data_IF_741253320571
#
_entry.id   IF_741253320571
#
_cell.length_a   1.000
_cell.length_b   1.000
_cell.length_c   1.000
_cell.angle_alpha   90.00
_cell.angle_beta   90.00
_cell.angle_gamma   90.00
#
_symmetry.space_group_name_H-M   'P 1'
#
loop_
_entity.id
_entity.type
_entity.pdbx_description
1 polymer ?
#
# COMPACT_ATOMS: atom_id res chain seq x y z
N UNK A 1 -7.44 -26.53 10.79
CA UNK A 1 -7.69 -26.88 9.57
C UNK A 1 -6.86 -26.31 8.33
N UNK A 2 -7.60 -24.62 8.65
CA UNK A 2 -6.56 -23.36 7.73
C UNK A 2 -5.31 -23.44 8.04
N UNK A 3 -4.81 -23.63 8.63
CA UNK A 3 -3.51 -23.94 8.69
C UNK A 3 -2.74 -24.81 7.68
N UNK A 4 -3.13 -26.11 8.04
CA UNK A 4 -2.89 -27.02 7.17
C UNK A 4 -2.67 -26.70 4.95
N UNK A 5 -3.52 -25.58 5.20
CA UNK A 5 -3.89 -25.67 3.49
C UNK A 5 -2.68 -24.58 3.19
N UNK A 6 -2.64 -23.33 4.08
CA UNK A 6 -1.52 -22.78 3.83
C UNK A 6 0.01 -22.93 3.26
N UNK A 7 -0.04 -24.39 4.29
CA UNK A 7 1.07 -25.22 4.07
C UNK A 7 1.67 -25.70 3.16
N UNK A 8 0.80 -25.72 1.94
CA UNK A 8 0.70 -26.25 0.63
C UNK A 8 0.99 -25.29 -0.08
N UNK A 9 1.53 -26.15 -1.68
CA UNK A 9 1.58 -24.84 -2.50
C UNK A 9 0.48 -24.53 -2.81
N UNK A 10 0.30 -23.09 -3.30
CA UNK A 10 -1.05 -22.64 -4.00
C UNK A 10 -1.06 -23.43 -5.56
N UNK A 11 -2.56 -23.69 -5.51
CA UNK A 11 -2.56 -25.12 -7.10
C UNK A 11 -2.14 -23.71 -8.00
N UNK A 12 -1.98 -23.47 -9.49
CA UNK A 12 -1.46 -23.27 -10.59
C UNK A 12 -2.63 -22.22 -10.72
N UNK A 13 -4.08 -23.14 -10.88
CA UNK A 13 -5.26 -22.62 -11.19
C UNK A 13 -5.70 -21.65 -11.01
N UNK A 14 -5.47 -21.40 -9.26
CA UNK A 14 -5.44 -20.81 -7.97
C UNK A 14 -4.68 -19.38 -8.52
N UNK A 15 -3.70 -19.13 -8.59
CA UNK A 15 -2.47 -18.71 -8.74
C UNK A 15 -2.39 -17.59 -9.70
N UNK A 16 -2.73 -17.95 -10.79
CA UNK A 16 -3.53 -17.56 -12.25
C UNK A 16 -1.98 -16.21 -12.60
N UNK A 17 -2.31 -14.98 -12.98
CA UNK A 17 -1.56 -14.27 -13.54
C UNK A 17 -0.90 -13.65 -12.51
N UNK A 18 -1.13 -13.13 -11.51
CA UNK A 18 -0.63 -12.38 -9.93
C UNK A 18 0.23 -13.50 -9.44
N UNK A 19 0.79 -14.36 -10.13
CA UNK A 19 1.83 -15.21 -9.72
C UNK A 19 3.29 -14.57 -10.01
N UNK A 20 2.87 -13.83 -11.27
CA UNK A 20 4.30 -13.02 -11.99
C UNK A 20 4.32 -11.90 -11.08
N UNK A 21 5.75 -11.61 -11.21
CA UNK A 21 6.02 -10.08 -10.78
C UNK A 21 5.68 -9.00 -11.81
N UNK A 22 5.29 -9.35 -13.14
CA UNK A 22 4.90 -8.12 -13.58
C UNK A 22 3.61 -8.26 -13.12
N UNK A 23 2.72 -8.95 -13.20
CA UNK A 23 1.07 -8.68 -12.88
C UNK A 23 1.14 -7.85 -11.65
N UNK A 24 1.41 -8.25 -10.56
CA UNK A 24 1.52 -7.64 -9.43
C UNK A 24 2.30 -6.62 -9.61
N UNK A 25 3.17 -5.97 -10.37
CA UNK A 25 3.83 -4.42 -10.20
C UNK A 25 2.29 -3.88 -11.00
N UNK A 26 1.83 -4.25 -12.17
CA UNK A 26 0.66 -3.26 -12.57
C UNK A 26 -0.56 -3.19 -11.54
N UNK A 27 -0.78 -4.24 -10.63
CA UNK A 27 -1.93 -4.34 -9.62
C UNK A 27 -1.28 -3.30 -8.11
N UNK A 28 0.02 -2.89 -8.59
CA UNK A 28 0.47 -2.14 -7.07
C UNK A 28 0.03 -0.73 -7.98
N UNK A 29 0.42 -0.71 -8.91
CA UNK A 29 0.43 0.54 -9.38
C UNK A 29 -1.28 1.45 -9.56
N UNK A 30 -1.95 0.67 -9.45
CA UNK A 30 -3.73 1.08 -9.83
C UNK A 30 -3.99 2.35 -8.91
N UNK A 31 -3.92 1.97 -7.89
CA UNK A 31 -4.37 3.11 -6.69
C UNK A 31 -3.64 4.48 -6.92
N UNK A 32 -2.35 4.27 -7.40
CA UNK A 32 -1.66 5.26 -8.15
C UNK A 32 -1.88 6.00 -9.27
N UNK A 33 -2.48 5.44 -9.83
CA UNK A 33 -3.26 5.59 -11.42
C UNK A 33 -4.37 6.36 -11.08
N UNK A 34 -5.11 5.73 -10.37
CA UNK A 34 -6.36 6.68 -9.93
C UNK A 34 -6.08 7.54 -8.90
N UNK A 35 -5.54 8.09 -7.99
CA UNK A 35 -4.71 9.02 -7.32
C UNK A 35 -4.32 10.10 -8.61
N UNK A 36 -3.10 9.81 -9.89
CA UNK A 36 -3.24 10.84 -9.86
C UNK A 36 -4.30 11.31 -10.99
N UNK A 37 -5.55 10.40 -11.51
CA UNK A 37 -6.24 11.02 -12.09
C UNK A 37 -7.61 11.75 -11.42
N UNK A 38 -7.66 11.44 -10.66
CA UNK A 38 -8.14 12.20 -9.23
C UNK A 38 -7.78 13.64 -9.35
N UNK A 39 -6.30 13.66 -9.26
CA UNK A 39 -6.03 14.68 -8.44
C UNK A 39 -5.97 15.36 -9.95
N UNK A 40 -5.39 15.03 -11.22
CA UNK A 40 -5.63 16.18 -12.50
C UNK A 40 -7.02 16.31 -12.89
N UNK A 41 -7.98 15.46 -13.05
CA UNK A 41 -8.88 15.86 -13.66
C UNK A 41 -9.81 15.80 -12.38
N UNK A 42 -10.11 16.81 -11.76
CA UNK A 42 -10.77 15.98 -10.74
C UNK A 42 -12.85 16.67 -11.13
N UNK A 43 -12.93 17.23 -11.87
CA UNK A 43 -14.00 17.80 -12.61
C UNK A 43 -14.48 16.43 -13.45
N UNK A 44 -13.85 15.37 -14.20
CA UNK A 44 -13.93 14.41 -14.99
C UNK A 44 -14.76 13.10 -13.75
N UNK A 45 -14.11 13.25 -12.17
CA UNK A 45 -14.33 12.58 -11.42
C UNK A 45 -15.99 12.87 -10.86
N UNK A 46 -16.02 14.44 -10.59
CA UNK A 46 -17.14 14.88 -10.09
C UNK A 46 -18.47 14.72 -10.80
N UNK A 47 -17.89 14.68 -12.16
CA UNK A 47 -19.26 14.24 -13.35
C UNK A 47 -19.38 12.85 -13.04
N UNK A 48 -18.55 11.80 -12.73
CA UNK A 48 -19.17 10.78 -12.58
C UNK A 48 -20.11 10.63 -11.43
N UNK A 49 -19.38 10.78 -10.27
CA UNK A 49 -20.12 10.40 -8.99
C UNK A 49 -20.69 11.67 -8.15
N UNK A 50 -20.57 13.34 -8.59
CA UNK A 50 -21.61 14.08 -8.06
C UNK A 50 -20.78 14.97 -6.34
N UNK A 51 -21.88 14.50 -5.37
CA UNK A 51 -22.08 14.95 -4.58
C UNK A 51 -21.13 13.79 -3.21
N UNK A 52 -20.95 12.95 -3.90
CA UNK A 52 -20.76 10.96 -3.27
C UNK A 52 -19.23 11.22 -4.08
N UNK A 53 -18.85 11.93 -4.58
CA UNK A 53 -17.28 12.07 -5.03
C UNK A 53 -16.06 11.49 -3.99
N UNK A 54 -16.03 12.09 -2.49
CA UNK A 54 -15.09 11.52 -2.29
C UNK A 54 -15.61 10.07 -1.28
N UNK A 55 -16.90 9.99 -0.94
CA UNK A 55 -16.82 8.31 -0.43
C UNK A 55 -16.60 7.64 -1.48
N UNK A 56 -17.48 7.69 -3.01
CA UNK A 56 -16.56 6.70 -4.09
C UNK A 56 -15.21 6.81 -4.00
N UNK A 57 -14.43 7.57 -4.59
CA UNK A 57 -12.71 7.62 -3.99
C UNK A 57 -12.38 7.00 -2.44
N UNK A 58 -12.42 7.06 -1.46
CA UNK A 58 -12.60 6.70 -0.37
C UNK A 58 -12.65 4.76 -0.80
N UNK A 59 -14.01 4.76 -1.32
CA UNK A 59 -14.44 2.97 -1.18
C UNK A 59 -13.70 2.66 -2.43
N UNK A 60 -13.09 3.47 -3.29
CA UNK A 60 -11.90 2.96 -4.54
C UNK A 60 -10.89 2.40 -4.16
N UNK A 61 -10.03 3.43 -3.13
CA UNK A 61 -8.78 3.36 -2.61
C UNK A 61 -9.25 2.10 -1.55
N UNK A 62 -10.07 1.78 -0.80
CA UNK A 62 -10.04 0.46 0.36
C UNK A 62 -10.23 -0.57 -0.70
N UNK A 63 -10.70 -0.51 -2.25
CA UNK A 63 -10.73 -1.77 -2.91
C UNK A 63 -9.75 -1.70 -3.64
N UNK A 64 -8.48 -1.07 -4.05
CA UNK A 64 -7.43 -0.95 -4.37
C UNK A 64 -6.50 -1.46 -3.72
N UNK A 65 -6.65 -1.54 -2.13
CA UNK A 65 -6.02 -1.08 -1.36
C UNK A 65 -5.76 -2.98 -0.75
N UNK A 66 -6.90 -3.52 -0.44
CA UNK A 66 -7.30 -4.77 -0.62
C UNK A 66 -7.02 -6.04 -1.74
N UNK A 67 -7.07 -4.84 -3.34
CA UNK A 67 -6.21 -5.52 -4.42
C UNK A 67 -4.89 -5.71 -4.08
N UNK A 68 -4.30 -4.82 -3.98
CA UNK A 68 -3.07 -4.90 -3.81
C UNK A 68 -2.60 -5.75 -2.57
N UNK A 69 -3.12 -5.90 -1.61
CA UNK A 69 -2.74 -6.91 -0.21
C UNK A 69 -3.46 -8.31 -0.99
N UNK A 70 -4.34 -8.74 -1.68
CA UNK A 70 -4.40 -10.15 -2.05
C UNK A 70 -3.69 -10.45 -3.37
N UNK A 71 -3.56 -9.64 -4.16
CA UNK A 71 -2.36 -9.81 -4.92
C UNK A 71 -0.58 -9.75 -4.39
N UNK A 72 -0.14 -9.56 -3.18
CA UNK A 72 0.95 -9.79 -2.93
C UNK A 72 0.77 -10.93 -2.13
N UNK A 73 -0.25 -11.45 -1.50
CA UNK A 73 -0.37 -12.39 -0.82
C UNK A 73 -0.71 -13.85 -1.90
N UNK A 74 -1.46 -13.55 -2.68
CA UNK A 74 -0.87 -14.19 -3.89
C UNK A 74 -0.11 -15.15 -4.05
N UNK A 75 1.15 -13.84 -4.56
CA UNK A 75 2.52 -13.68 -5.07
C UNK A 75 3.25 -14.38 -4.53
N UNK A 76 3.41 -14.26 -2.82
CA UNK A 76 3.94 -14.70 -2.00
C UNK A 76 3.70 -16.28 -1.89
N UNK A 77 2.68 -16.61 -1.81
CA UNK A 77 1.96 -17.83 -1.95
C UNK A 77 2.54 -18.92 -3.17
N UNK A 78 2.20 -18.20 -4.18
CA UNK A 78 2.55 -19.12 -5.17
C UNK A 78 3.93 -19.40 -5.71
N UNK A 79 4.95 -18.74 -4.99
CA UNK A 79 6.38 -18.40 -4.76
C UNK A 79 7.07 -19.63 -4.09
N UNK A 80 6.32 -20.15 -3.15
CA UNK A 80 7.12 -20.90 -2.26
C UNK A 80 6.67 -22.19 -2.75
N UNK A 81 7.01 -23.66 -2.82
CA UNK A 81 6.86 -24.45 -2.84
C UNK A 81 6.26 -25.39 -1.61
N UNK A 82 6.74 -24.72 -0.44
CA UNK A 82 6.13 -25.61 1.38
C UNK A 82 4.64 -24.39 1.38
N UNK A 83 4.14 -23.49 0.30
CA UNK A 83 3.17 -22.77 0.90
C UNK A 83 3.47 -21.24 2.00
N UNK A 84 2.49 -20.93 2.25
CA UNK A 84 3.04 -19.94 3.46
C UNK A 84 3.58 -20.34 4.96
N UNK A 85 4.53 -21.40 4.64
CA UNK A 85 4.62 -21.96 6.57
C UNK A 85 5.75 -21.25 6.44
N UNK A 86 6.61 -20.20 7.42
CA UNK A 86 7.35 -19.76 7.55
C UNK A 86 8.39 -20.54 8.20
N UNK A 87 9.36 -20.66 7.54
CA UNK A 87 10.82 -21.76 7.97
C UNK A 87 11.59 -21.57 8.94
N UNK A 88 11.27 -20.05 9.72
CA UNK A 88 12.12 -19.49 10.36
C UNK A 88 11.48 -18.35 11.11
N UNK A 89 12.06 -18.32 12.30
CA UNK A 89 11.81 -16.78 13.22
C UNK A 89 13.07 -15.65 11.98
N UNK A 90 11.99 -14.83 12.21
CA UNK A 90 12.80 -13.63 11.59
C UNK A 90 14.24 -13.42 12.51
N UNK A 91 15.48 -12.88 12.29
CA UNK A 91 16.47 -12.38 13.13
C UNK A 91 16.37 -11.20 13.64
N UNK A 92 16.69 -11.32 14.91
CA UNK A 92 16.28 -9.96 15.20
C UNK A 92 16.81 -8.36 14.35
N UNK A 93 18.14 -8.56 13.90
CA UNK A 93 18.49 -7.67 12.98
C UNK A 93 17.37 -7.41 11.86
N UNK A 94 16.68 -7.96 11.47
CA UNK A 94 15.65 -7.77 10.67
C UNK A 94 14.44 -7.44 10.85
N UNK A 95 14.04 -8.16 12.31
CA UNK A 95 12.75 -8.16 13.29
C UNK A 95 12.72 -6.68 13.49
N UNK A 96 13.81 -6.08 14.40
CA UNK A 96 13.60 -4.98 14.90
C UNK A 96 13.67 -3.46 14.32
N UNK A 97 14.41 -3.36 12.97
CA UNK A 97 14.05 -2.54 12.47
C UNK A 97 12.55 -2.54 11.57
N UNK A 98 12.01 -3.71 11.27
CA UNK A 98 11.04 -3.44 10.67
C UNK A 98 10.23 -3.35 11.47
N UNK A 99 10.03 -3.91 12.95
CA UNK A 99 8.94 -3.11 13.85
C UNK A 99 8.58 -1.90 13.96
N UNK A 100 10.34 -0.61 13.98
CA UNK A 100 10.39 0.13 14.44
C UNK A 100 9.47 1.34 13.37
N UNK A 101 10.23 0.19 12.07
CA UNK A 101 10.00 0.76 11.13
C UNK A 101 7.94 1.65 10.60
N UNK A 102 7.41 -0.10 10.80
CA UNK A 102 6.38 -0.84 10.58
C UNK A 102 5.33 0.02 11.61
N UNK A 103 5.78 0.21 12.94
CA UNK A 103 4.96 1.38 13.89
C UNK A 103 4.79 2.58 13.79
N UNK A 104 6.21 3.35 13.22
CA UNK A 104 6.47 4.17 12.83
C UNK A 104 5.56 4.54 11.86
N UNK A 105 5.53 3.88 10.21
CA UNK A 105 4.67 4.30 9.52
C UNK A 105 3.37 4.22 9.49
N UNK A 106 2.77 3.69 10.67
CA UNK A 106 1.39 3.21 10.84
C UNK A 106 1.07 4.37 11.77
N UNK A 107 1.77 4.95 12.70
CA UNK A 107 1.77 6.31 13.82
C UNK A 107 1.46 7.17 12.37
N UNK A 108 2.10 7.58 11.71
CA UNK A 108 1.70 8.50 10.23
C UNK A 108 0.56 8.46 9.68
N UNK A 109 0.36 7.51 9.07
CA UNK A 109 -1.04 7.36 8.31
C UNK A 109 -2.12 7.22 9.47
N UNK A 110 -2.14 7.19 10.46
CA UNK A 110 -2.94 7.08 11.65
C UNK A 110 -3.57 8.45 12.17
N UNK A 111 -1.84 9.06 12.09
CA UNK A 111 -1.77 10.48 12.39
C UNK A 111 -2.19 11.70 11.25
N UNK A 112 -2.62 10.98 9.86
CA UNK A 112 -3.30 11.64 8.91
C UNK A 112 -4.41 11.47 8.74
N UNK A 113 -5.24 10.20 8.93
CA UNK A 113 -6.13 9.94 9.20
C UNK A 113 -7.30 11.03 10.70
N UNK A 114 -6.40 11.10 11.52
CA UNK A 114 -7.09 11.53 12.68
C UNK A 114 -7.18 12.90 12.58
N UNK A 115 -6.33 13.44 11.56
CA UNK A 115 -6.32 15.33 11.63
C UNK A 115 -7.00 15.29 10.64
N UNK A 116 -6.65 15.00 9.11
CA UNK A 116 -7.73 15.66 8.30
C UNK A 116 -8.91 14.43 7.25
N UNK A 117 -8.87 13.48 8.43
CA UNK A 117 -10.46 12.73 7.95
C UNK A 117 -10.10 11.64 6.48
N UNK A 118 -11.47 10.97 6.57
CA UNK A 118 -11.20 10.65 5.25
C UNK A 118 -11.55 11.88 3.83
N UNK A 119 -12.22 13.01 4.04
CA UNK A 119 -12.22 14.19 3.34
C UNK A 119 -10.91 14.48 3.18
N UNK A 120 -9.96 14.57 4.20
CA UNK A 120 -8.70 15.28 3.11
C UNK A 120 -7.76 14.15 2.57
N UNK A 121 -8.06 13.17 3.15
CA UNK A 121 -7.64 11.82 2.73
C UNK A 121 -7.50 11.49 1.15
N UNK A 122 -8.68 12.10 0.71
CA UNK A 122 -9.39 11.05 -0.08
C UNK A 122 -9.61 12.65 -1.32
N UNK A 123 -8.69 13.82 -1.57
CA UNK A 123 -8.80 14.98 -1.77
C UNK A 123 -9.69 15.72 -1.78
N UNK A 124 -10.53 15.77 -0.72
CA UNK A 124 -11.91 16.44 -0.60
C UNK A 124 -11.26 18.08 -1.06
N UNK A 125 -10.41 18.96 -1.16
CA UNK A 125 -10.20 19.77 -1.38
C UNK A 125 -9.56 20.05 -2.92
N UNK A 126 -10.25 19.24 -3.47
CA UNK A 126 -9.83 18.82 -5.13
C UNK A 126 -11.66 18.97 -5.36
N UNK A 127 -11.79 17.78 -4.60
CA UNK A 127 -13.74 17.44 -5.09
C UNK A 127 -14.58 18.62 -4.23
N UNK A 128 -14.33 19.66 -3.75
CA UNK A 128 -15.05 20.69 -3.08
C UNK A 128 -15.71 20.53 -1.66
N UNK A 129 -15.16 19.76 -1.30
CA UNK A 129 -15.04 19.85 0.35
C UNK A 129 -13.79 20.45 1.05
N UNK A 130 -14.35 21.58 1.99
CA UNK A 130 -13.40 22.05 2.51
C UNK A 130 -12.49 21.18 3.92
N UNK A 131 -11.38 21.26 3.76
CA UNK A 131 -10.39 20.49 3.95
C UNK A 131 -9.48 21.15 4.86
N UNK A 132 -9.30 21.64 6.21
CA UNK A 132 -8.20 22.22 6.82
C UNK A 132 -6.87 21.77 6.65
N UNK A 133 -6.06 22.80 6.46
CA UNK A 133 -4.84 23.11 6.15
C UNK A 133 -4.42 22.76 7.41
N UNK A 134 -3.36 21.65 7.64
CA UNK A 134 -2.46 21.50 8.78
C UNK A 134 -1.16 21.43 9.32
N UNK A 135 -0.87 22.11 10.00
CA UNK A 135 0.97 22.14 9.92
C UNK A 135 1.44 21.15 11.20
N UNK A 136 0.80 20.66 12.26
CA UNK A 136 0.87 19.64 13.06
C UNK A 136 1.20 18.85 13.04
N UNK A 137 1.74 17.64 13.95
CA UNK A 137 1.97 16.36 13.58
C UNK A 137 0.31 15.80 12.83
N UNK A 138 0.77 15.03 11.78
CA UNK A 138 1.94 13.86 10.87
C UNK A 138 2.49 14.88 10.49
N UNK A 139 2.37 16.16 9.90
CA UNK A 139 2.82 17.32 8.83
C UNK A 139 4.12 17.72 9.54
N UNK A 140 4.41 17.54 10.60
CA UNK A 140 5.72 18.09 11.02
C UNK A 140 6.55 17.39 10.83
N UNK A 141 6.51 15.89 10.74
CA UNK A 141 7.62 14.72 10.28
C UNK A 141 8.05 15.17 8.60
N UNK A 142 7.47 14.93 8.11
CA UNK A 142 7.43 15.03 6.69
C UNK A 142 6.58 15.83 5.47
N UNK A 143 6.84 16.23 4.81
CA UNK A 143 5.17 16.78 3.98
C UNK A 143 4.11 15.95 3.88
N UNK A 144 4.53 14.38 3.22
CA UNK A 144 3.55 13.36 2.44
C UNK A 144 3.55 12.43 3.88
N UNK A 145 3.36 12.28 5.31
CA UNK A 145 3.33 11.80 5.94
C UNK A 145 2.74 10.37 5.43
N UNK A 146 1.09 9.99 5.07
CA UNK A 146 0.53 9.03 4.44
C UNK A 146 1.60 8.47 3.38
N UNK A 147 2.42 9.22 2.53
CA UNK A 147 2.72 8.17 1.66
C UNK A 147 4.39 7.82 2.51
N UNK A 148 4.87 8.59 3.24
CA UNK A 148 6.26 7.95 3.79
C UNK A 148 5.48 7.05 4.58
N UNK A 149 4.52 7.00 5.61
CA UNK A 149 4.28 5.60 6.13
C UNK A 149 3.71 4.37 6.05
N UNK A 150 3.45 4.60 4.52
CA UNK A 150 2.63 3.64 3.84
C UNK A 150 4.33 3.06 3.22
N UNK A 151 4.78 3.73 2.69
CA UNK A 151 6.39 3.01 2.18
C UNK A 151 6.82 1.90 3.42
N UNK A 152 7.44 2.63 4.42
CA UNK A 152 7.45 2.21 5.67
C UNK A 152 7.19 1.17 5.98
N UNK A 153 5.49 0.63 5.94
CA UNK A 153 4.91 -0.39 5.93
C UNK A 153 4.64 -1.68 5.30
N UNK A 154 5.16 -1.22 3.92
CA UNK A 154 5.74 -2.14 2.73
C UNK A 154 6.62 -2.49 3.47
N UNK A 155 8.02 -1.71 3.54
CA UNK A 155 9.21 -2.43 3.72
C UNK A 155 9.23 -3.26 4.95
N UNK A 156 9.01 -2.76 5.88
CA UNK A 156 8.85 -3.65 7.04
C UNK A 156 8.02 -4.91 7.08
N UNK A 157 6.77 -4.91 6.25
CA UNK A 157 6.77 -6.31 6.00
C UNK A 157 7.24 -7.04 5.25
N UNK A 158 7.74 -6.72 4.34
CA UNK A 158 8.94 -7.59 3.50
C UNK A 158 9.98 -8.14 4.07
N UNK A 159 10.81 -7.01 5.35
CA UNK A 159 11.33 -7.48 6.36
C UNK A 159 11.48 -9.08 7.07
N UNK A 160 10.14 -8.35 7.16
CA UNK A 160 9.52 -9.54 7.93
C UNK A 160 9.05 -10.97 7.05
N UNK A 161 8.80 -10.92 5.43
CA UNK A 161 8.35 -11.88 5.10
C UNK A 161 9.36 -12.84 5.07
N UNK A 162 10.91 -12.00 4.14
CA UNK A 162 12.30 -12.42 3.98
C UNK A 162 12.98 -12.96 5.38
N UNK A 163 12.23 -12.24 6.41
CA UNK A 163 13.12 -12.95 7.85
C UNK A 163 12.15 -14.37 8.60
N UNK A 164 11.05 -14.57 7.94
CA UNK A 164 10.43 -15.88 8.24
C UNK A 164 10.59 -16.54 7.04
N UNK A 165 11.24 -16.54 5.80
CA UNK A 165 11.88 -17.05 4.43
C UNK A 165 9.88 -17.86 3.78
N UNK A 166 9.46 -16.55 3.88
CA UNK A 166 8.42 -16.38 3.16
C UNK A 166 8.18 -15.44 1.44
N UNK A 167 9.52 -15.22 1.74
CA UNK A 167 9.53 -14.59 -0.16
C UNK A 167 11.20 -14.70 -0.39
N UNK A 168 11.78 -14.79 -1.60
CA UNK A 168 13.08 -14.35 -2.28
C UNK A 168 13.09 -12.95 -1.58
N UNK A 169 14.53 -12.43 -0.90
CA UNK A 169 14.81 -11.01 -0.88
C UNK A 169 15.17 -10.53 -1.78
N UNK A 170 15.66 -10.52 -3.02
CA UNK A 170 15.90 -9.74 -3.93
C UNK A 170 14.41 -9.53 -4.95
N UNK A 171 13.51 -9.82 -5.01
CA UNK A 171 12.06 -9.95 -5.37
C UNK A 171 11.29 -8.82 -4.59
N UNK A 172 11.53 -9.34 -3.32
CA UNK A 172 10.36 -8.69 -2.12
C UNK A 172 10.91 -7.41 -2.06
N UNK A 173 12.42 -6.63 -2.07
CA UNK A 173 12.79 -5.70 -1.92
C UNK A 173 12.86 -4.67 -3.40
N UNK A 174 13.12 -5.38 -4.50
CA UNK A 174 12.63 -4.82 -5.85
C UNK A 174 10.86 -4.29 -5.27
N UNK A 175 10.25 -5.09 -5.29
CA UNK A 175 8.83 -4.84 -5.15
C UNK A 175 8.63 -3.45 -4.04
N UNK A 176 9.43 -3.78 -2.91
CA UNK A 176 9.56 -2.41 -1.77
C UNK A 176 9.22 -0.90 -2.64
N UNK A 177 10.45 -1.24 -3.54
CA UNK A 177 11.55 -0.02 -3.93
C UNK A 177 10.66 0.29 -5.26
N UNK A 178 10.02 -0.35 -6.13
CA UNK A 178 9.04 -0.14 -6.75
C UNK A 178 7.52 0.64 -6.61
N UNK A 179 7.61 0.16 -5.00
CA UNK A 179 5.91 0.90 -4.37
C UNK A 179 6.48 1.91 -3.61
N UNK A 180 7.83 2.31 -3.53
CA UNK A 180 8.19 3.60 -2.69
C UNK A 180 8.09 4.48 -4.02
N UNK A 181 8.63 4.06 -5.36
CA UNK A 181 8.66 4.76 -6.41
C UNK A 181 6.80 5.31 -6.94
N UNK A 182 6.02 4.36 -6.54
CA UNK A 182 5.10 5.00 -6.87
C UNK A 182 4.42 5.82 -5.95
N UNK A 183 4.90 5.82 -4.58
CA UNK A 183 4.39 6.76 -3.46
C UNK A 183 5.16 8.21 -4.07
N UNK A 184 6.55 8.21 -4.36
CA UNK A 184 7.36 9.18 -4.63
C UNK A 184 6.51 10.29 -6.15
N UNK A 185 6.33 9.23 -6.69
CA UNK A 185 5.83 9.83 -8.09
C UNK A 185 4.08 10.21 -7.73
N UNK A 186 3.87 9.80 -6.95
CA UNK A 186 1.98 10.58 -6.44
C UNK A 186 2.77 11.77 -6.07
N UNK A 187 3.38 11.97 -4.83
CA UNK A 187 4.41 12.86 -3.78
C UNK A 187 4.62 13.93 -5.08
N UNK A 188 5.22 13.63 -6.20
CA UNK A 188 5.63 15.02 -7.35
C UNK A 188 4.35 14.91 -8.20
N UNK A 189 3.01 14.41 -8.31
CA UNK A 189 2.40 14.35 -9.28
C UNK A 189 1.00 15.78 -8.11
N UNK A 190 1.16 14.99 -7.03
CA UNK A 190 0.20 16.00 -6.13
C UNK A 190 0.84 17.95 -5.75
N UNK A 191 2.14 17.73 -5.90
CA UNK A 191 3.12 18.69 -5.46
C UNK A 191 3.32 19.61 -6.72
N UNK A 192 3.30 19.26 -7.78
CA UNK A 192 3.83 19.98 -9.06
C UNK A 192 2.56 20.15 -10.30
N UNK A 193 1.27 19.58 -10.25
CA UNK A 193 0.52 19.11 -10.91
C UNK A 193 -0.76 19.46 -10.38
#
# INVERSE_FOLDING_TARGET
>A
MASAELCSQLPAELAGPLARTPALLAVIALPHLLYAFVWTRPHAWKRMFGSRSVDAFASAGYAGKLLQFAAVFIWMWAGQSAGLCPTRFPPLYLLLPALALGCWGQALNMGVYATLGTAGVYYGSRLGRNVPWVTGWPFTATPHPQYVGSAASVWASGMVAVGCGLAPPLATFGIAVYWSAMYALSAVIEHYL
#
